data_IF_231868306809
#
_entry.id   IF_231868306809
#
_cell.length_a   1.000
_cell.length_b   1.000
_cell.length_c   1.000
_cell.angle_alpha   90.00
_cell.angle_beta   90.00
_cell.angle_gamma   90.00
#
_symmetry.space_group_name_H-M   'P 1'
#
loop_
_entity.id
_entity.type
_entity.pdbx_description
1 polymer ?
#
# COMPACT_ATOMS: atom_id res chain seq x y z
N UNK A 1 17.31 -15.28 -1.24
CA UNK A 1 16.15 -14.97 -2.10
C UNK A 1 16.03 -16.05 -3.21
N UNK A 2 16.83 -15.94 -4.62
CA UNK A 2 16.51 -16.51 -5.23
C UNK A 2 16.48 -18.28 -4.54
N UNK A 3 16.65 -18.70 -4.07
CA UNK A 3 16.59 -20.14 -3.87
C UNK A 3 15.51 -20.49 -3.50
N UNK A 4 14.76 -19.74 -2.41
CA UNK A 4 13.55 -19.69 -2.03
C UNK A 4 12.42 -19.87 -3.32
N UNK A 5 12.73 -18.55 -3.80
CA UNK A 5 11.44 -18.77 -5.10
C UNK A 5 11.59 -19.71 -5.93
N UNK A 6 12.71 -20.58 -6.11
CA UNK A 6 12.69 -21.71 -7.01
C UNK A 6 12.12 -23.03 -6.39
N UNK A 7 12.61 -23.18 -4.79
CA UNK A 7 11.50 -24.00 -4.34
C UNK A 7 10.27 -23.91 -4.33
N UNK A 8 9.49 -22.77 -4.33
CA UNK A 8 8.30 -22.43 -4.09
C UNK A 8 7.67 -22.61 -5.95
N UNK A 9 8.64 -22.22 -6.91
CA UNK A 9 7.59 -22.79 -8.34
C UNK A 9 7.87 -24.09 -8.28
N UNK A 10 8.70 -25.29 -8.04
CA UNK A 10 8.81 -26.46 -7.77
C UNK A 10 7.88 -26.94 -6.89
N UNK A 11 7.51 -26.72 -6.15
CA UNK A 11 6.26 -26.93 -5.34
C UNK A 11 4.85 -26.84 -5.27
N UNK A 12 4.84 -25.57 -6.33
CA UNK A 12 3.94 -25.11 -7.43
C UNK A 12 3.61 -26.08 -8.03
N UNK A 13 4.73 -26.44 -8.75
CA UNK A 13 4.34 -27.68 -10.23
C UNK A 13 3.93 -28.91 -9.60
N UNK A 14 4.54 -29.73 -8.39
CA UNK A 14 4.09 -30.73 -7.85
C UNK A 14 2.78 -30.53 -7.35
N UNK A 15 2.04 -29.82 -7.38
CA UNK A 15 0.89 -29.61 -6.64
C UNK A 15 -0.27 -29.48 -7.78
N UNK A 16 0.09 -28.24 -9.16
CA UNK A 16 -0.61 -28.39 -10.00
C UNK A 16 -1.15 -29.85 -10.82
N UNK A 17 0.49 -30.80 -11.07
CA UNK A 17 0.53 -31.73 -11.02
C UNK A 17 -0.82 -32.70 -10.51
N UNK A 18 -0.79 -32.70 -9.25
CA UNK A 18 -1.40 -33.54 -8.80
C UNK A 18 -2.41 -33.32 -8.81
N UNK A 19 -2.87 -31.83 -8.73
CA UNK A 19 -4.50 -31.41 -8.93
C UNK A 19 -5.43 -32.02 -10.10
N UNK A 20 -4.53 -31.98 -11.00
CA UNK A 20 -4.49 -32.44 -12.81
C UNK A 20 -4.73 -33.74 -12.48
N UNK A 21 -4.26 -34.44 -12.07
CA UNK A 21 -4.67 -35.82 -11.64
C UNK A 21 -5.55 -36.46 -10.81
N UNK A 22 -6.07 -35.76 -9.92
CA UNK A 22 -7.18 -36.07 -8.58
C UNK A 22 -8.81 -36.33 -9.90
N UNK A 23 -9.29 -36.87 -8.82
CA UNK A 23 -10.48 -37.66 -9.67
C UNK A 23 -11.65 -36.07 -8.80
N UNK A 24 -12.40 -36.08 -9.58
CA UNK A 24 -13.13 -34.58 -9.52
C UNK A 24 -14.58 -35.10 -9.87
N UNK A 25 -15.74 -34.62 -8.94
CA UNK A 25 -17.20 -35.01 -8.96
C UNK A 25 -17.51 -34.20 -10.09
N UNK A 26 -18.71 -34.12 -10.65
CA UNK A 26 -19.24 -33.38 -11.66
C UNK A 26 -19.30 -31.94 -11.00
N UNK A 27 -20.02 -31.98 -9.91
CA UNK A 27 -20.35 -30.43 -8.96
C UNK A 27 -18.74 -30.00 -8.98
N UNK A 28 -17.82 -30.44 -8.68
CA UNK A 28 -16.96 -29.65 -8.63
C UNK A 28 -15.79 -29.38 -9.79
N UNK A 29 -16.06 -30.10 -10.81
CA UNK A 29 -15.36 -29.48 -11.97
C UNK A 29 -16.32 -28.65 -12.75
N UNK A 30 -17.86 -28.32 -12.27
CA UNK A 30 -19.19 -26.77 -12.84
C UNK A 30 -18.02 -26.17 -11.96
N UNK A 31 -17.79 -25.81 -11.13
CA UNK A 31 -17.66 -25.17 -9.62
C UNK A 31 -15.80 -24.46 -10.38
N UNK A 32 -14.91 -25.43 -10.47
CA UNK A 32 -13.68 -24.90 -11.17
C UNK A 32 -14.15 -24.44 -12.42
N UNK A 33 -14.77 -24.70 -13.43
CA UNK A 33 -15.48 -24.18 -14.78
C UNK A 33 -15.75 -22.84 -14.61
N UNK A 34 -16.51 -22.49 -13.74
CA UNK A 34 -17.43 -21.52 -13.36
C UNK A 34 -16.20 -20.36 -12.76
N UNK A 35 -15.30 -20.68 -11.69
CA UNK A 35 -14.09 -20.32 -11.35
C UNK A 35 -13.22 -19.66 -12.66
N UNK A 36 -13.03 -20.27 -13.54
CA UNK A 36 -12.17 -20.23 -14.38
C UNK A 36 -12.70 -19.28 -15.19
N UNK A 37 -13.93 -19.34 -15.91
CA UNK A 37 -14.42 -18.45 -16.61
C UNK A 37 -14.55 -17.14 -15.88
N UNK A 38 -15.16 -16.57 -14.91
CA UNK A 38 -15.16 -15.80 -13.48
C UNK A 38 -13.73 -14.90 -13.97
N UNK A 39 -12.66 -15.35 -13.94
CA UNK A 39 -11.29 -15.40 -14.07
C UNK A 39 -10.74 -14.72 -15.51
N UNK A 40 -10.85 -15.34 -16.37
CA UNK A 40 -11.26 -15.02 -17.55
C UNK A 40 -11.92 -13.53 -18.32
N UNK A 41 -13.29 -13.81 -17.49
CA UNK A 41 -14.15 -12.03 -18.03
C UNK A 41 -13.14 -11.06 -17.16
N UNK A 42 -12.37 -11.05 -15.77
CA UNK A 42 -12.33 -10.58 -14.99
C UNK A 42 -10.80 -9.76 -15.87
N UNK A 43 -10.02 -10.68 -16.12
CA UNK A 43 -8.78 -10.17 -17.35
C UNK A 43 -8.79 -9.48 -18.41
N UNK A 44 -10.16 -10.04 -18.97
CA UNK A 44 -10.33 -9.64 -20.35
C UNK A 44 -10.84 -8.32 -20.37
N UNK A 45 -11.63 -7.94 -18.95
CA UNK A 45 -11.93 -6.44 -18.56
C UNK A 45 -11.06 -5.99 -18.29
N UNK A 46 -10.61 -6.33 -17.05
CA UNK A 46 -8.99 -5.10 -16.86
C UNK A 46 -8.30 -5.09 -17.73
N UNK A 47 -8.02 -5.95 -18.85
CA UNK A 47 -6.48 -5.58 -19.91
C UNK A 47 -7.41 -4.83 -21.07
N UNK A 48 -9.08 -4.63 -21.16
CA UNK A 48 -9.40 -3.80 -21.77
C UNK A 48 -9.08 -2.22 -21.10
N UNK A 49 -9.62 -1.93 -20.13
CA UNK A 49 -9.50 -0.90 -19.82
C UNK A 49 -8.74 -0.06 -19.01
N UNK A 50 -7.14 -0.79 -19.02
CA UNK A 50 -6.04 -0.78 -19.13
C UNK A 50 -5.50 -0.15 -20.05
N UNK A 51 -5.63 -0.87 -21.36
CA UNK A 51 -5.51 -0.14 -22.69
C UNK A 51 -6.15 0.76 -22.91
N UNK A 52 -7.22 1.60 -22.49
CA UNK A 52 -8.04 3.08 -22.76
C UNK A 52 -7.43 3.86 -21.79
N UNK A 53 -7.05 3.65 -20.32
CA UNK A 53 -6.37 4.29 -19.85
C UNK A 53 -4.76 4.47 -20.14
N UNK A 54 -4.27 3.63 -20.85
CA UNK A 54 -2.87 3.82 -21.05
C UNK A 54 -3.17 4.48 -22.56
N UNK A 55 -3.82 4.75 -23.25
CA UNK A 55 -4.02 5.39 -24.72
C UNK A 55 -4.84 6.88 -24.34
N UNK A 56 -4.84 7.05 -23.08
CA UNK A 56 -6.13 8.38 -22.32
C UNK A 56 -4.64 9.42 -21.97
N UNK A 57 -4.58 10.31 -22.76
CA UNK A 57 -3.73 11.71 -22.74
C UNK A 57 -4.28 12.63 -21.27
N UNK A 58 -4.03 13.37 -20.21
CA UNK A 58 -4.54 13.27 -19.01
C UNK A 58 -3.63 15.00 -19.18
N UNK A 59 -4.28 15.87 -19.48
CA UNK A 59 -3.49 17.28 -19.75
C UNK A 59 -2.50 17.36 -17.94
N UNK A 60 -2.08 18.36 -18.62
CA UNK A 60 -1.15 18.49 -17.58
C UNK A 60 -1.86 19.83 -16.32
N UNK A 61 -2.64 20.52 -16.99
CA UNK A 61 -3.55 21.72 -16.16
C UNK A 61 -4.54 20.49 -15.33
N UNK A 62 -5.18 19.76 -15.59
CA UNK A 62 -5.58 19.17 -14.88
C UNK A 62 -5.30 18.38 -13.53
N UNK A 63 -3.95 18.05 -13.87
CA UNK A 63 -3.36 17.33 -13.07
C UNK A 63 -2.75 18.93 -11.26
N UNK A 64 -2.35 19.88 -12.30
CA UNK A 64 -2.16 21.21 -11.51
C UNK A 64 -3.81 21.98 -10.89
N UNK A 65 -4.94 21.51 -11.54
CA UNK A 65 -6.11 21.95 -10.77
C UNK A 65 -6.23 21.14 -9.53
N UNK A 66 -5.98 19.55 -9.88
CA UNK A 66 -6.17 18.58 -8.70
C UNK A 66 -5.61 18.93 -7.18
N UNK A 67 -4.39 19.44 -7.82
CA UNK A 67 -3.63 19.49 -6.65
C UNK A 67 -3.86 20.77 -6.04
N UNK A 68 -4.05 22.31 -6.95
CA UNK A 68 -4.85 23.46 -6.24
C UNK A 68 -6.27 22.97 -5.67
N UNK A 69 -7.28 22.52 -5.57
CA UNK A 69 -7.92 22.09 -5.42
C UNK A 69 -8.08 21.03 -3.96
N UNK A 70 -6.95 20.80 -3.68
CA UNK A 70 -6.36 19.50 -2.58
C UNK A 70 -5.26 19.57 -1.81
N UNK A 71 -4.40 20.71 -1.87
CA UNK A 71 -3.48 21.08 -1.12
C UNK A 71 -3.33 20.27 -0.11
N UNK A 72 -4.28 20.70 0.61
CA UNK A 72 -3.97 19.93 2.12
C UNK A 72 -3.92 18.66 2.02
N UNK A 73 -4.10 17.59 1.07
CA UNK A 73 -3.72 16.68 1.46
C UNK A 73 -2.57 15.92 0.69
N UNK A 74 -1.58 16.99 0.29
CA UNK A 74 -0.42 16.81 0.00
C UNK A 74 0.78 17.34 0.16
N UNK A 75 0.86 17.38 2.16
CA UNK A 75 1.70 17.51 2.66
C UNK A 75 2.86 16.14 3.44
N UNK A 76 3.91 16.76 3.39
CA UNK A 76 4.95 16.20 4.30
C UNK A 76 4.94 15.88 5.18
N UNK A 77 4.63 14.90 6.00
CA UNK A 77 4.70 15.11 7.46
C UNK A 77 6.05 15.27 8.29
N UNK A 78 6.07 15.99 9.68
CA UNK A 78 7.40 16.00 10.69
C UNK A 78 8.28 14.79 9.99
N UNK A 79 9.78 14.87 9.64
CA UNK A 79 10.36 13.91 9.83
C UNK A 79 11.37 14.22 10.85
N UNK A 80 12.03 13.08 11.46
CA UNK A 80 13.39 13.39 12.58
C UNK A 80 13.84 12.41 12.48
N UNK A 81 15.32 12.90 12.84
CA UNK A 81 16.48 12.19 12.44
C UNK A 81 16.81 11.92 14.16
N UNK A 82 16.72 10.72 14.67
CA UNK A 82 16.83 10.03 16.12
C UNK A 82 18.15 8.99 16.36
N UNK A 83 18.41 8.80 17.15
CA UNK A 83 19.25 7.88 18.13
C UNK A 83 18.68 7.22 19.43
N UNK A 84 19.26 6.46 19.61
CA UNK A 84 18.17 5.79 20.84
C UNK A 84 18.93 4.50 21.57
N UNK A 85 18.95 4.43 23.18
CA UNK A 85 19.91 3.67 23.93
C UNK A 85 18.39 2.87 24.31
N UNK A 86 18.37 1.62 24.29
CA UNK A 86 17.24 0.88 24.52
C UNK A 86 18.08 -0.33 25.85
N UNK A 87 16.83 0.25 26.94
CA UNK A 87 17.28 -0.91 28.13
C UNK A 87 16.15 -1.38 28.72
N UNK A 88 16.26 -2.28 29.75
CA UNK A 88 14.87 -3.03 30.11
C UNK A 88 14.24 -2.60 31.47
N UNK A 89 15.52 -2.73 32.36
CA UNK A 89 15.34 -1.53 33.48
C UNK A 89 14.90 -0.16 33.38
N UNK A 90 14.12 0.21 34.49
CA UNK A 90 13.80 1.71 34.92
C UNK A 90 15.17 2.15 35.34
N UNK A 91 15.28 1.91 36.62
CA UNK A 91 16.32 2.16 37.24
C UNK A 91 18.07 2.33 36.55
N UNK A 92 17.97 1.57 35.63
CA UNK A 92 18.99 1.27 34.49
C UNK A 92 18.66 2.23 33.66
N UNK A 93 17.65 2.77 32.98
CA UNK A 93 17.50 4.12 32.41
C UNK A 93 17.73 5.47 33.07
N UNK A 94 17.05 5.50 34.02
CA UNK A 94 16.90 6.48 35.29
C UNK A 94 18.26 7.31 35.29
N UNK A 95 19.47 6.12 35.89
CA UNK A 95 20.75 6.27 36.21
C UNK A 95 21.97 7.10 34.61
N UNK A 96 21.22 6.43 33.47
CA UNK A 96 21.86 7.14 32.30
C UNK A 96 21.51 8.56 31.99
N UNK A 97 20.39 8.79 32.21
CA UNK A 97 20.06 9.76 32.06
C UNK A 97 20.71 10.82 32.74
N UNK A 98 20.98 10.30 33.92
CA UNK A 98 21.85 11.97 35.03
C UNK A 98 23.35 12.29 34.16
N UNK A 99 23.69 11.71 33.25
CA UNK A 99 25.03 11.49 32.67
C UNK A 99 25.40 11.67 31.62
N UNK A 100 24.34 11.43 30.83
CA UNK A 100 24.39 11.34 29.19
C UNK A 100 24.10 12.72 28.74
N UNK A 101 24.80 13.19 27.74
CA UNK A 101 24.51 14.47 27.11
C UNK A 101 24.67 13.88 25.35
N UNK A 102 24.92 14.80 24.62
CA UNK A 102 24.87 14.79 22.74
C UNK A 102 26.20 14.09 22.65
N UNK A 103 27.31 14.52 23.63
CA UNK A 103 29.03 14.16 22.96
C UNK A 103 29.46 13.28 23.82
N UNK A 104 28.52 12.51 24.52
CA UNK A 104 28.99 11.19 25.23
C UNK A 104 27.70 10.11 25.03
N UNK A 105 26.95 10.63 24.20
CA UNK A 105 25.37 9.48 23.74
C UNK A 105 26.18 8.56 23.68
N UNK A 106 27.14 8.30 22.23
CA UNK A 106 27.57 7.11 21.61
C UNK A 106 28.34 6.06 22.48
N UNK A 107 29.13 6.80 23.36
CA UNK A 107 29.37 5.97 24.07
C UNK A 107 28.48 5.08 25.40
N UNK A 108 27.70 6.20 25.88
CA UNK A 108 26.68 5.23 26.71
C UNK A 108 26.13 3.77 25.83
N UNK A 109 25.47 4.79 24.23
CA UNK A 109 24.74 3.54 23.75
C UNK A 109 25.87 1.90 23.54
N UNK A 110 26.80 1.97 23.16
CA UNK A 110 27.71 1.34 23.04
C UNK A 110 27.56 0.27 24.34
N UNK A 111 27.32 0.90 25.36
CA UNK A 111 28.01 0.35 26.70
C UNK A 111 26.47 -0.10 27.29
N UNK A 112 25.75 0.67 27.05
CA UNK A 112 24.32 -0.04 27.58
C UNK A 112 23.14 -0.55 26.80
N UNK A 113 23.31 0.03 25.47
CA UNK A 113 22.39 -0.80 24.29
C UNK A 113 21.93 -2.12 24.93
N UNK A 114 20.68 -2.38 24.94
CA UNK A 114 20.09 -4.14 25.68
C UNK A 114 19.18 -4.04 23.86
N UNK A 115 19.36 -3.30 22.68
CA UNK A 115 18.66 -3.75 21.14
C UNK A 115 19.15 -5.22 20.69
N UNK A 116 18.36 -5.76 20.32
CA UNK A 116 18.66 -6.93 19.34
C UNK A 116 19.75 -6.63 18.68
N UNK A 117 21.02 -7.64 18.70
CA UNK A 117 21.79 -7.05 17.01
C UNK A 117 21.43 -7.16 15.54
N UNK A 118 19.73 -7.87 15.47
CA UNK A 118 19.55 -7.95 14.88
C UNK A 118 18.34 -6.26 13.98
N UNK A 119 18.52 -5.48 15.15
CA UNK A 119 17.94 -4.18 14.81
C UNK A 119 18.55 -3.69 13.70
N UNK A 120 17.41 -2.80 12.49
CA UNK A 120 18.47 -2.11 11.68
C UNK A 120 18.95 -1.06 12.76
N UNK A 121 19.82 -0.47 12.03
CA UNK A 121 20.53 0.73 12.61
C UNK A 121 20.20 2.19 12.00
N UNK A 122 18.85 2.99 12.21
CA UNK A 122 18.39 3.82 11.37
C UNK A 122 19.08 5.87 11.86
N UNK A 123 19.77 5.37 13.00
CA UNK A 123 20.36 6.53 13.68
C UNK A 123 20.58 8.03 12.68
N UNK A 124 21.08 7.27 11.32
CA UNK A 124 21.39 8.10 9.98
C UNK A 124 20.14 8.44 9.43
N UNK A 125 19.22 7.77 9.16
CA UNK A 125 18.06 7.82 8.54
C UNK A 125 17.46 9.14 9.10
N UNK A 126 16.20 9.96 8.07
CA UNK A 126 15.10 10.96 8.55
C UNK A 126 13.96 9.76 8.80
N UNK A 127 13.20 9.92 9.55
CA UNK A 127 12.12 8.86 9.90
C UNK A 127 10.84 9.81 9.81
N UNK A 128 9.94 9.61 9.06
CA UNK A 128 8.40 10.42 9.12
C UNK A 128 7.70 9.85 10.71
N UNK A 129 7.21 11.51 11.30
CA UNK A 129 7.20 10.74 12.50
C UNK A 129 5.68 10.11 13.22
N UNK A 130 5.32 9.32 12.02
CA UNK A 130 4.14 8.80 11.74
C UNK A 130 4.62 7.22 12.02
N UNK A 131 5.86 7.05 11.72
CA UNK A 131 6.65 5.60 11.51
C UNK A 131 7.41 5.59 12.67
N UNK A 132 7.03 6.27 13.61
CA UNK A 132 7.76 5.78 15.23
C UNK A 132 6.71 5.57 16.31
N UNK A 133 7.06 4.65 16.92
CA UNK A 133 6.07 4.40 17.97
C UNK A 133 6.35 5.35 18.87
N UNK A 134 4.37 5.45 19.21
CA UNK A 134 3.74 6.69 19.56
C UNK A 134 3.95 7.50 20.66
N UNK A 135 4.75 6.49 22.10
CA UNK A 135 4.60 7.18 22.92
C UNK A 135 6.08 8.38 22.57
N UNK A 136 7.34 7.68 21.66
CA UNK A 136 8.14 8.27 21.49
C UNK A 136 8.00 9.46 20.83
N UNK A 137 7.59 9.42 19.54
CA UNK A 137 7.03 10.44 18.79
C UNK A 137 6.09 11.67 19.74
N UNK A 138 5.56 11.29 20.66
CA UNK A 138 4.46 12.14 21.73
C UNK A 138 5.50 13.05 22.32
N UNK A 139 7.07 12.28 22.84
CA UNK A 139 8.01 13.21 23.66
C UNK A 139 8.69 13.88 22.47
N UNK A 140 8.97 13.35 21.28
CA UNK A 140 9.50 14.25 20.38
C UNK A 140 9.14 15.45 19.86
N UNK A 141 7.64 15.46 19.52
CA UNK A 141 6.85 16.23 19.26
C UNK A 141 6.73 17.60 20.52
N UNK A 142 6.67 17.20 22.04
CA UNK A 142 6.55 17.76 23.02
C UNK A 142 8.13 18.96 23.39
N UNK A 143 9.17 18.13 23.15
CA UNK A 143 10.83 18.85 23.04
C UNK A 143 11.19 20.05 21.87
N UNK A 144 10.65 19.38 20.03
CA UNK A 144 10.46 20.35 19.35
C UNK A 144 11.66 20.65 19.35
N UNK A 145 13.09 20.33 19.92
CA UNK A 145 14.32 20.78 19.77
C UNK A 145 15.20 19.99 19.35
N UNK A 146 15.85 20.15 18.12
CA UNK A 146 17.14 19.25 17.49
C UNK A 146 18.23 19.17 18.41
N UNK A 147 19.39 18.52 18.13
CA UNK A 147 20.64 18.44 18.86
C UNK A 147 20.59 18.08 20.67
N UNK A 148 19.86 17.05 21.11
CA UNK A 148 18.83 17.30 22.75
C UNK A 148 18.56 15.96 22.80
N UNK A 149 18.89 15.32 24.04
CA UNK A 149 18.47 14.35 24.90
C UNK A 149 17.79 14.50 25.32
N UNK A 150 16.41 13.74 25.08
CA UNK A 150 15.39 13.78 25.46
C UNK A 150 15.38 13.29 26.97
N UNK A 151 14.82 13.82 28.22
CA UNK A 151 15.41 13.73 29.46
C UNK A 151 14.42 12.78 30.43
N UNK A 152 13.53 11.98 29.68
CA UNK A 152 12.83 11.13 29.94
C UNK A 152 13.12 9.50 29.55
N UNK A 153 12.97 8.63 30.05
CA UNK A 153 12.88 7.25 30.05
C UNK A 153 11.65 6.67 29.75
N UNK A 154 11.52 6.64 27.95
CA UNK A 154 10.36 6.54 26.87
C UNK A 154 9.86 5.33 27.18
N UNK A 155 8.61 4.99 27.91
CA UNK A 155 8.26 2.89 28.31
C UNK A 155 7.89 2.93 26.31
N UNK A 156 8.10 1.28 26.62
CA UNK A 156 7.82 0.74 25.32
C UNK A 156 7.55 -0.62 25.81
N UNK A 157 7.07 -1.71 25.07
CA UNK A 157 6.02 -2.93 25.46
C UNK A 157 7.67 -3.84 26.18
N UNK A 158 8.69 -3.65 25.57
CA UNK A 158 9.76 -4.26 26.39
C UNK A 158 11.03 -3.81 27.35
N UNK A 159 10.55 -2.10 27.77
CA UNK A 159 11.99 -1.28 28.27
C UNK A 159 11.18 -0.39 28.18
N UNK A 160 12.83 0.30 27.88
CA UNK A 160 12.57 1.81 27.89
C UNK A 160 13.63 2.47 26.94
N UNK A 161 13.23 3.38 26.08
CA UNK A 161 14.07 3.97 25.08
C UNK A 161 14.53 5.63 25.77
N UNK A 162 15.86 5.94 25.96
CA UNK A 162 15.99 7.01 25.86
C UNK A 162 16.50 7.70 24.40
N UNK A 163 16.60 8.74 24.16
CA UNK A 163 15.88 9.28 22.67
C UNK A 163 16.87 10.22 22.58
N UNK A 164 18.33 10.44 21.66
CA UNK A 164 19.03 11.55 20.92
C UNK A 164 17.84 11.98 20.02
N UNK A 165 17.64 13.00 19.60
CA UNK A 165 16.99 14.17 18.45
C UNK A 165 18.12 14.57 18.46
N UNK A 166 18.34 14.34 16.79
CA UNK A 166 19.74 15.09 16.29
C UNK A 166 19.50 15.78 15.33
N UNK A 167 17.97 15.97 14.70
CA UNK A 167 17.18 16.77 13.49
C UNK A 167 15.72 16.66 13.51
N UNK A 168 15.33 17.70 13.23
CA UNK A 168 13.78 17.76 13.01
C UNK A 168 13.81 18.28 11.52
N UNK A 169 12.83 17.46 10.87
CA UNK A 169 12.27 18.61 9.48
C UNK A 169 10.75 19.11 9.64
N UNK A 170 10.48 19.93 9.85
CA UNK A 170 9.15 20.60 9.82
C UNK A 170 8.16 20.20 9.11
N UNK A 171 6.61 19.80 9.40
CA UNK A 171 5.91 19.62 8.52
C UNK A 171 5.49 20.53 7.02
N UNK A 172 5.45 20.46 5.99
CA UNK A 172 5.64 21.22 4.60
C UNK A 172 4.41 20.66 3.16
N UNK A 173 3.80 21.97 3.14
CA UNK A 173 3.53 21.39 1.74
C UNK A 173 4.07 21.21 0.78
N UNK A 174 3.88 20.31 0.13
CA UNK A 174 4.11 19.73 -1.33
C UNK A 174 4.07 20.61 -2.48
N UNK A 175 5.27 21.15 -2.82
CA UNK A 175 4.80 21.42 -4.02
C UNK A 175 4.49 20.27 -5.18
N UNK A 176 3.87 21.08 -6.39
CA UNK A 176 3.16 20.23 -7.41
C UNK A 176 4.25 19.62 -7.92
N UNK A 177 5.52 19.71 -8.12
CA UNK A 177 6.26 18.61 -8.94
C UNK A 177 6.74 17.47 -8.24
N UNK A 178 6.64 17.78 -6.46
CA UNK A 178 7.37 16.59 -5.62
C UNK A 178 5.54 15.36 -5.72
N UNK A 179 4.58 15.63 -6.39
CA UNK A 179 3.38 15.13 -5.91
C UNK A 179 2.45 14.78 -7.33
N UNK A 180 3.33 14.77 -8.51
CA UNK A 180 2.39 15.19 -9.67
C UNK A 180 2.77 13.78 -10.23
N UNK A 181 3.43 12.73 -10.22
CA UNK A 181 3.38 11.61 -10.46
C UNK A 181 2.03 10.77 -9.60
N UNK A 182 2.20 11.07 -8.44
CA UNK A 182 0.91 10.56 -7.04
C UNK A 182 -0.27 10.86 -7.70
N UNK A 183 -0.35 12.16 -7.83
CA UNK A 183 -1.70 12.59 -8.70
C UNK A 183 -2.15 12.31 -10.29
N UNK A 184 -1.07 11.93 -10.80
CA UNK A 184 -1.35 11.38 -12.39
C UNK A 184 -1.63 9.89 -12.10
N UNK A 185 -1.36 8.54 -10.87
CA UNK A 185 -1.41 7.49 -10.89
C UNK A 185 -2.94 7.52 -10.10
N UNK A 186 -3.67 8.39 -8.82
CA UNK A 186 -4.62 8.64 -8.87
C UNK A 186 -5.35 8.79 -9.81
N UNK A 187 -5.09 9.71 -10.93
CA UNK A 187 -6.19 10.22 -11.83
C UNK A 187 -6.88 8.84 -12.78
N UNK A 188 -5.37 7.88 -13.14
CA UNK A 188 -5.52 7.19 -13.91
C UNK A 188 -6.40 6.07 -12.81
N UNK A 189 -6.08 5.54 -11.98
CA UNK A 189 -6.78 4.60 -11.12
C UNK A 189 -8.25 4.97 -11.29
N UNK A 190 -8.35 6.40 -10.72
CA UNK A 190 -9.82 7.04 -11.10
C UNK A 190 -10.55 6.13 -12.30
N UNK A 191 -9.33 6.91 -13.59
CA UNK A 191 -10.30 6.80 -14.92
C UNK A 191 -10.80 4.97 -15.29
N UNK A 192 -9.61 4.46 -14.76
CA UNK A 192 -9.75 2.87 -15.00
C UNK A 192 -11.27 2.43 -14.07
N UNK A 193 -11.20 2.73 -12.85
CA UNK A 193 -12.78 2.56 -12.39
C UNK A 193 -13.73 2.84 -13.22
N UNK A 194 -13.61 3.58 -13.40
CA UNK A 194 -14.70 4.58 -14.42
C UNK A 194 -15.15 3.51 -16.13
N UNK A 195 -13.66 3.40 -16.50
CA UNK A 195 -14.08 2.51 -18.34
C UNK A 195 -14.14 1.38 -17.69
N UNK A 196 -14.00 0.36 -16.58
CA UNK A 196 -13.96 -0.60 -15.96
C UNK A 196 -15.81 -0.89 -15.71
N UNK A 197 -16.07 0.26 -15.43
CA UNK A 197 -17.66 -0.31 -15.38
C UNK A 197 -18.55 0.35 -16.44
N UNK A 198 -18.53 1.11 -17.33
CA UNK A 198 -18.27 1.39 -18.23
C UNK A 198 -18.77 -0.15 -19.36
N UNK A 199 -17.90 -0.71 -19.58
CA UNK A 199 -17.44 -1.66 -20.14
C UNK A 199 -18.17 -2.61 -19.74
N UNK A 200 -18.59 -3.11 -18.21
CA UNK A 200 -19.91 -3.77 -17.73
C UNK A 200 -20.80 -3.44 -18.67
N UNK A 201 -21.14 -2.05 -18.35
CA UNK A 201 -22.68 -1.78 -18.82
C UNK A 201 -23.15 -1.85 -19.98
N UNK A 202 -21.95 -1.65 -21.34
CA UNK A 202 -22.07 -1.44 -22.34
C UNK A 202 -22.10 -2.99 -22.90
N UNK A 203 -21.46 -4.22 -22.43
CA UNK A 203 -21.92 -5.31 -22.00
C UNK A 203 -23.30 -6.38 -21.79
N UNK A 204 -23.68 -5.56 -20.77
CA UNK A 204 -25.40 -5.48 -20.34
C UNK A 204 -26.45 -4.61 -21.98
N UNK A 205 -26.03 -3.80 -22.02
CA UNK A 205 -26.58 -3.04 -23.14
C UNK A 205 -27.20 -4.07 -24.42
N UNK A 206 -26.14 -4.63 -24.73
CA UNK A 206 -25.68 -5.73 -25.83
C UNK A 206 -26.62 -6.84 -25.34
N UNK A 207 -26.69 -6.95 -24.52
CA UNK A 207 -27.29 -8.51 -24.20
C UNK A 207 -29.08 -7.92 -24.28
N UNK A 208 -29.02 -6.72 -23.90
CA UNK A 208 -30.64 -6.84 -23.61
C UNK A 208 -31.17 -6.45 -25.43
N UNK A 209 -30.35 -5.79 -26.39
CA UNK A 209 -30.50 -5.95 -27.25
C UNK A 209 -30.74 -7.21 -28.07
N UNK A 210 -29.59 -7.81 -28.25
CA UNK A 210 -29.86 -9.43 -28.38
C UNK A 210 -31.22 -10.27 -28.13
N UNK A 211 -31.54 -9.94 -27.15
CA UNK A 211 -32.49 -10.49 -26.36
C UNK A 211 -34.08 -10.05 -26.90
N UNK A 212 -33.67 -9.00 -27.79
CA UNK A 212 -35.48 -7.96 -28.31
C UNK A 212 -35.36 -8.85 -29.83
N UNK A 213 -33.89 -8.84 -30.42
CA UNK A 213 -33.98 -9.70 -32.05
C UNK A 213 -34.49 -10.93 -31.73
N UNK A 214 -33.71 -11.76 -30.88
CA UNK A 214 -34.33 -13.15 -30.52
C UNK A 214 -36.07 -13.10 -30.32
N UNK A 215 -36.85 -12.49 -29.70
CA UNK A 215 -37.54 -12.46 -29.62
C UNK A 215 -38.47 -11.72 -30.62
N UNK A 216 -38.20 -11.25 -31.54
CA UNK A 216 -38.72 -10.38 -32.69
C UNK A 216 -38.68 -11.63 -33.72
N UNK A 217 -37.47 -12.34 -34.03
CA UNK A 217 -37.08 -12.88 -35.11
C UNK A 217 -38.23 -14.63 -34.58
N UNK A 218 -38.46 -15.00 -33.54
CA UNK A 218 -39.54 -15.77 -32.86
C UNK A 218 -41.11 -15.43 -33.75
N UNK A 219 -41.35 -13.69 -32.98
CA UNK A 219 -42.60 -13.80 -33.32
C UNK A 219 -42.84 -13.61 -35.22
N UNK A 220 -41.78 -13.24 -35.91
CA UNK A 220 -41.77 -13.41 -37.34
C UNK A 220 -42.20 -14.54 -37.92
N UNK A 221 -41.16 -16.11 -36.76
CA UNK A 221 -42.08 -17.37 -37.65
C UNK A 221 -43.03 -18.09 -37.31
N UNK A 222 -43.32 -17.49 -35.99
CA UNK A 222 -44.75 -17.72 -36.02
C UNK A 222 -46.16 -17.32 -36.50
N UNK A 223 -46.15 -16.14 -37.18
CA UNK A 223 -46.61 -15.42 -38.11
C UNK A 223 -46.71 -16.10 -39.56
N UNK A 224 -45.97 -16.43 -39.97
CA UNK A 224 -45.76 -17.25 -41.34
C UNK A 224 -46.00 -18.89 -40.99
N UNK A 225 -46.49 -19.42 -39.97
CA UNK A 225 -46.70 -20.65 -40.18
C UNK A 225 -48.54 -20.93 -39.55
N UNK A 226 -49.38 -20.12 -39.33
CA UNK A 226 -50.27 -19.55 -39.27
C UNK A 226 -51.13 -19.59 -40.54
N UNK A 227 -50.20 -19.17 -41.90
CA UNK A 227 -50.95 -18.80 -43.33
C UNK A 227 -50.55 -19.89 -44.33
N UNK A 228 -50.69 -21.16 -43.68
CA UNK A 228 -51.03 -22.14 -44.66
C UNK A 228 -51.76 -23.12 -43.69
#
# INVERSE_FOLDING_TARGET
>A
MEGKMEEDKILHGILLKKAKEAQYTNFEIEQINLQSESLFIRYYLEREAAKIVENTNIEEDVLKKIYEENQSLYKFPKKVKIDTIFVRDLEKAEEILKDINTENFNKFKEKNDEKAEEAKDVSDEFLFITEIHPAIAEEILNENKKNVIIKKAIPVQEGFHIIYLKDIEDERQAIFDEVRENILVGVKRNIFGQVYNQLIEDIANERVTLQEEVKAGKSSNEDNKKSE
#
